data_IF_421877757489
#
_entry.id   IF_421877757489
#
_cell.length_a   1.000
_cell.length_b   1.000
_cell.length_c   1.000
_cell.angle_alpha   90.00
_cell.angle_beta   90.00
_cell.angle_gamma   90.00
#
_symmetry.space_group_name_H-M   'P 1'
#
loop_
_entity.id
_entity.type
_entity.pdbx_description
1 polymer ?
#
# COMPACT_ATOMS: atom_id res chain seq x y z
N UNK A 1 -2.58 -2.12 13.97
CA UNK A 1 -1.48 -2.30 14.11
C UNK A 1 -0.87 -3.01 13.38
N UNK A 2 -0.59 -3.71 11.85
CA UNK A 2 -0.50 -4.65 11.12
C UNK A 2 0.98 -5.54 11.45
N UNK A 3 0.50 -6.52 11.59
CA UNK A 3 1.87 -8.06 12.49
C UNK A 3 2.29 -8.21 11.67
N UNK A 4 3.70 -7.64 11.40
CA UNK A 4 4.64 -8.32 10.39
C UNK A 4 5.62 -9.58 11.52
N UNK A 5 4.86 -10.48 12.00
CA UNK A 5 5.57 -11.46 12.69
C UNK A 5 6.33 -12.65 12.07
N UNK A 6 5.60 -12.81 11.18
CA UNK A 6 6.23 -14.02 9.95
C UNK A 6 6.75 -12.79 8.93
N UNK A 7 7.90 -11.94 9.10
CA UNK A 7 8.21 -11.14 8.06
C UNK A 7 9.86 -10.53 9.61
N UNK A 8 10.60 -10.86 8.80
CA UNK A 8 11.60 -10.29 8.89
C UNK A 8 12.66 -9.10 8.86
N UNK A 9 13.47 -8.47 9.31
CA UNK A 9 14.37 -7.51 9.08
C UNK A 9 15.66 -7.36 8.73
N UNK A 10 15.72 -9.06 8.69
CA UNK A 10 17.23 -9.78 8.05
C UNK A 10 17.17 -11.10 7.76
N UNK A 11 17.35 -11.29 6.92
CA UNK A 11 18.01 -12.19 5.49
C UNK A 11 18.12 -13.26 6.53
N UNK A 12 17.31 -14.69 6.61
CA UNK A 12 17.89 -16.15 7.18
C UNK A 12 18.84 -16.60 6.49
N UNK A 13 19.11 -16.28 5.66
CA UNK A 13 20.11 -16.73 3.91
C UNK A 13 21.53 -15.77 4.42
N UNK A 14 22.50 -16.62 5.09
CA UNK A 14 24.18 -15.78 5.16
C UNK A 14 24.26 -15.27 4.28
N UNK A 15 24.20 -16.01 2.86
CA UNK A 15 24.82 -15.00 1.32
C UNK A 15 23.51 -14.05 1.00
N UNK A 16 22.40 -13.85 1.52
CA UNK A 16 21.26 -12.52 1.56
C UNK A 16 21.98 -11.49 2.54
N UNK A 17 22.92 -11.77 4.17
CA UNK A 17 23.40 -10.92 4.18
C UNK A 17 24.67 -9.98 3.63
N UNK A 18 25.01 -10.22 2.62
CA UNK A 18 26.11 -9.64 1.94
C UNK A 18 25.34 -8.66 1.29
N UNK A 19 24.39 -8.51 0.92
CA UNK A 19 23.68 -7.89 0.09
C UNK A 19 23.68 -6.83 0.35
N UNK A 20 24.36 -5.40 0.22
CA UNK A 20 23.60 -3.91 0.55
C UNK A 20 22.27 -3.22 0.28
N UNK A 21 21.29 -3.45 0.96
CA UNK A 21 20.08 -3.36 0.80
C UNK A 21 20.03 -1.58 1.41
N UNK A 22 21.09 -1.19 1.84
CA UNK A 22 20.98 0.28 2.52
C UNK A 22 20.82 1.29 1.48
N UNK A 23 21.20 0.83 0.13
CA UNK A 23 21.16 2.00 -1.02
C UNK A 23 19.38 1.53 -1.42
N UNK A 24 18.62 0.75 -1.35
CA UNK A 24 17.28 0.46 -2.01
C UNK A 24 16.36 1.07 -0.95
N UNK A 25 16.64 1.84 -0.03
CA UNK A 25 15.63 2.19 1.38
C UNK A 25 14.96 3.59 0.61
N UNK A 26 15.07 4.00 0.01
CA UNK A 26 14.93 5.53 -0.86
C UNK A 26 14.72 5.74 -2.19
N UNK A 27 13.82 5.04 -3.20
CA UNK A 27 13.62 5.13 -4.55
C UNK A 27 12.68 5.75 -4.74
N UNK A 28 13.33 6.20 -6.43
CA UNK A 28 12.88 7.35 -7.18
C UNK A 28 11.75 6.44 -8.06
N UNK A 29 10.82 6.65 -8.73
CA UNK A 29 9.88 5.81 -9.66
C UNK A 29 9.34 6.78 -9.90
N UNK A 30 9.41 6.80 -11.60
CA UNK A 30 8.92 7.73 -12.34
C UNK A 30 8.79 9.13 -12.29
N UNK A 31 9.92 10.08 -11.70
CA UNK A 31 9.82 10.90 -11.29
C UNK A 31 8.79 11.18 -9.80
N UNK A 32 8.14 10.29 -9.00
CA UNK A 32 7.94 10.24 -7.99
C UNK A 32 8.87 9.72 -7.04
N UNK A 33 8.50 10.14 -5.55
CA UNK A 33 9.49 9.84 -4.45
C UNK A 33 8.87 8.62 -3.80
N UNK A 34 9.67 7.65 -3.30
CA UNK A 34 9.10 6.78 -2.43
C UNK A 34 9.70 6.43 -1.37
N UNK A 35 9.47 6.58 -0.11
CA UNK A 35 10.24 6.17 1.25
C UNK A 35 10.17 4.27 1.25
N UNK A 36 10.46 3.91 1.15
CA UNK A 36 10.87 2.28 1.72
C UNK A 36 11.52 1.64 2.70
N UNK A 37 10.65 0.67 3.76
CA UNK A 37 11.31 -0.51 4.23
C UNK A 37 11.89 -1.79 3.40
N UNK A 38 12.75 -2.31 3.59
CA UNK A 38 12.57 -3.92 3.46
C UNK A 38 12.51 -4.57 4.54
N UNK A 39 11.82 -5.70 4.05
CA UNK A 39 11.26 -6.99 5.09
C UNK A 39 11.57 -7.65 4.75
N UNK A 40 11.73 -9.04 5.09
CA UNK A 40 12.09 -10.64 4.23
C UNK A 40 10.74 -11.57 4.14
N UNK A 41 10.14 -11.55 3.48
CA UNK A 41 8.59 -12.99 3.43
C UNK A 41 9.93 -14.21 3.03
N UNK A 42 9.95 -15.22 3.98
CA UNK A 42 9.92 -16.69 3.33
C UNK A 42 11.58 -16.13 2.92
N UNK A 43 12.64 -15.56 3.63
CA UNK A 43 13.86 -15.41 2.88
C UNK A 43 13.87 -14.28 1.82
N UNK A 44 12.86 -13.81 0.95
CA UNK A 44 12.79 -12.98 0.10
C UNK A 44 12.88 -11.47 0.06
N UNK A 45 13.35 -10.44 -0.34
CA UNK A 45 13.20 -9.05 0.50
C UNK A 45 12.10 -8.42 -0.33
N UNK A 46 11.21 -7.66 0.38
CA UNK A 46 9.77 -7.40 0.15
C UNK A 46 10.15 -5.68 0.00
N UNK A 47 9.23 -5.19 -0.06
CA UNK A 47 9.02 -3.69 0.50
C UNK A 47 8.03 -3.19 1.23
N UNK A 48 7.92 -1.89 2.22
CA UNK A 48 6.85 -1.70 2.81
C UNK A 48 7.25 0.11 2.53
N UNK A 49 5.85 0.42 1.65
CA UNK A 49 5.98 1.90 1.78
C UNK A 49 5.94 2.95 2.58
N UNK A 50 6.61 3.53 3.40
CA UNK A 50 6.90 4.04 4.40
C UNK A 50 6.46 5.76 4.47
N UNK A 51 6.29 6.34 2.92
CA UNK A 51 6.47 7.48 2.59
C UNK A 51 5.93 7.61 1.21
N UNK A 52 4.82 8.29 0.89
CA UNK A 52 4.99 8.66 -0.68
C UNK A 52 5.05 10.77 -0.68
N UNK A 53 5.94 11.08 -1.46
CA UNK A 53 5.81 12.52 -1.89
C UNK A 53 5.99 12.69 -2.88
N UNK A 54 4.28 13.20 -3.41
CA UNK A 54 4.15 13.57 -4.92
C UNK A 54 4.87 14.59 -5.90
N UNK A 55 5.49 14.83 -6.99
CA UNK A 55 6.08 15.65 -7.57
C UNK A 55 5.05 16.22 -8.48
N UNK A 56 4.30 15.92 -8.61
CA UNK A 56 3.01 16.47 -9.42
C UNK A 56 1.23 16.25 -8.40
N UNK A 57 0.22 17.01 -9.21
CA UNK A 57 -1.32 17.25 -8.86
C UNK A 57 -1.77 15.98 -9.72
N UNK A 58 -1.24 14.60 -9.55
CA UNK A 58 -2.36 14.08 -10.41
C UNK A 58 -3.35 13.45 -10.09
N UNK A 59 -4.46 13.93 -10.93
CA UNK A 59 -5.89 12.71 -10.30
C UNK A 59 -5.79 11.63 -9.92
N UNK A 60 -5.24 10.48 -10.58
CA UNK A 60 -4.52 9.20 -10.24
C UNK A 60 -3.40 9.04 -9.88
N UNK A 61 -3.50 8.40 -9.19
CA UNK A 61 -2.58 7.57 -8.28
C UNK A 61 -2.12 6.12 -8.65
N UNK A 62 -1.23 5.64 -9.27
CA UNK A 62 -0.93 4.07 -9.30
C UNK A 62 0.41 4.12 -8.94
N UNK A 63 0.01 3.35 -7.72
CA UNK A 63 0.90 2.59 -6.69
C UNK A 63 1.46 1.69 -7.37
N UNK A 64 3.04 1.01 -7.52
CA UNK A 64 3.36 0.50 -8.13
C UNK A 64 3.84 -0.96 -7.41
N UNK A 65 3.77 -1.84 -8.30
CA UNK A 65 4.13 -3.06 -7.69
C UNK A 65 5.18 -3.36 -7.04
N UNK A 66 6.36 -2.78 -7.76
CA UNK A 66 7.48 -3.14 -7.99
C UNK A 66 8.76 -1.95 -7.55
N UNK A 67 9.66 -1.74 -6.45
CA UNK A 67 10.27 -0.73 -6.10
C UNK A 67 12.08 -1.04 -6.15
N UNK A 68 12.72 -0.73 -7.10
CA UNK A 68 13.85 -1.35 -7.18
C UNK A 68 13.77 -2.71 -7.43
N UNK A 69 13.17 -3.52 -8.01
CA UNK A 69 13.02 -4.51 -8.30
C UNK A 69 12.17 -5.81 -6.74
N UNK A 70 11.79 -4.65 -6.10
CA UNK A 70 11.22 -5.77 -4.45
C UNK A 70 9.49 -5.22 -4.75
N UNK A 71 9.26 -6.57 -4.73
CA UNK A 71 7.56 -6.44 -4.42
C UNK A 71 7.21 -5.76 -3.35
N UNK A 72 6.04 -4.43 -3.82
CA UNK A 72 5.73 -3.72 -2.59
C UNK A 72 4.38 -4.91 -2.19
N UNK A 73 4.78 -4.64 -0.65
CA UNK A 73 3.70 -5.26 -0.04
C UNK A 73 2.46 -4.68 0.93
N UNK A 74 2.73 -3.93 1.05
CA UNK A 74 2.28 -3.24 2.16
C UNK A 74 3.00 -1.54 2.18
N UNK A 75 1.35 -0.54 2.78
CA UNK A 75 1.62 0.64 2.91
C UNK A 75 1.01 0.56 4.35
N UNK A 76 2.49 1.52 4.84
CA UNK A 76 2.49 1.61 6.18
C UNK A 76 1.85 3.33 6.70
N UNK A 77 1.82 3.12 7.75
CA UNK A 77 1.03 3.99 8.54
C UNK A 77 1.64 5.47 8.20
N UNK A 78 0.68 6.57 7.79
CA UNK A 78 0.84 7.92 7.38
C UNK A 78 1.43 7.85 5.69
N UNK A 79 2.05 6.77 4.80
CA UNK A 79 2.76 6.77 4.08
C UNK A 79 2.06 7.55 2.77
N UNK A 80 0.83 7.60 2.64
CA UNK A 80 0.23 8.78 1.25
C UNK A 80 -0.74 9.49 1.89
N UNK A 81 -0.06 10.04 2.81
CA UNK A 81 -0.49 11.44 3.36
C UNK A 81 0.21 12.47 2.16
N UNK A 82 -1.27 13.41 1.84
CA UNK A 82 -1.68 14.11 1.51
C UNK A 82 -1.52 14.13 -0.08
N UNK A 83 -2.41 13.55 -0.79
CA UNK A 83 -2.60 12.74 -2.02
C UNK A 83 -3.80 13.88 -2.66
N UNK A 84 -3.59 14.80 -3.51
CA UNK A 84 -4.68 15.35 -4.62
C UNK A 84 -5.26 14.32 -5.21
N UNK A 85 -4.85 12.96 -5.35
CA UNK A 85 -5.35 12.11 -6.35
C UNK A 85 -7.18 11.64 -6.12
N UNK A 86 -7.76 11.92 -6.90
CA UNK A 86 -9.03 11.35 -6.92
C UNK A 86 -9.30 9.74 -6.86
N UNK A 87 -8.88 9.69 -7.59
CA UNK A 87 -8.58 7.83 -8.01
C UNK A 87 -7.23 7.26 -7.20
N UNK A 88 -7.16 6.21 -6.88
CA UNK A 88 -5.94 5.03 -6.20
C UNK A 88 -5.70 3.90 -6.78
N UNK A 89 -5.19 3.30 -7.36
CA UNK A 89 -5.06 2.24 -7.98
C UNK A 89 -4.00 1.63 -7.30
N UNK A 90 -3.99 0.46 -6.41
CA UNK A 90 -3.16 -0.80 -5.32
C UNK A 90 -2.76 -1.72 -6.31
N UNK A 91 -1.70 -2.10 -6.46
CA UNK A 91 -1.34 -3.28 -7.45
C UNK A 91 -1.60 -4.68 -6.47
N UNK A 92 -1.35 -6.02 -7.23
CA UNK A 92 -1.84 -7.34 -6.91
C UNK A 92 -0.95 -7.58 -5.61
N UNK A 93 0.43 -6.86 -5.75
CA UNK A 93 0.98 -7.29 -4.72
C UNK A 93 0.88 -6.95 -3.33
N UNK A 94 0.29 -6.25 -3.20
CA UNK A 94 -0.23 -5.25 -1.88
C UNK A 94 -0.91 -6.32 -0.76
N UNK A 95 -0.66 -6.55 0.19
CA UNK A 95 -1.58 -7.86 1.41
C UNK A 95 -2.03 -6.64 2.56
N UNK A 96 -1.26 -5.44 2.53
CA UNK A 96 -1.48 -5.14 4.11
C UNK A 96 -1.79 -3.38 3.36
N UNK A 97 -2.39 -2.53 4.32
CA UNK A 97 -3.08 -0.95 4.39
C UNK A 97 -3.20 -1.00 5.83
N UNK A 98 -1.99 -0.14 6.24
CA UNK A 98 -1.86 0.13 7.64
C UNK A 98 -2.93 1.17 8.16
N UNK A 99 -3.49 1.73 9.40
CA UNK A 99 -4.02 2.65 9.99
C UNK A 99 -3.50 3.84 9.67
N UNK A 100 -4.11 5.19 9.02
CA UNK A 100 -4.10 5.98 8.54
C UNK A 100 -2.89 6.04 7.66
N UNK A 101 -3.18 4.73 6.33
CA UNK A 101 -2.19 4.82 5.21
C UNK A 101 -2.42 5.89 4.36
N UNK A 102 -3.66 6.60 4.20
CA UNK A 102 -4.28 7.34 3.55
C UNK A 102 -4.99 8.66 4.02
N UNK A 103 -4.35 9.51 5.08
CA UNK A 103 -4.33 10.27 5.93
C UNK A 103 -4.27 11.74 5.10
N UNK A 104 -5.89 12.53 5.48
CA UNK A 104 -5.54 13.57 4.65
C UNK A 104 -5.62 13.44 3.20
N UNK A 105 -6.37 12.53 3.14
CA UNK A 105 -6.70 12.32 1.49
C UNK A 105 -7.65 12.25 1.13
N UNK A 106 -8.45 13.92 1.39
CA UNK A 106 -9.66 14.01 1.19
C UNK A 106 -10.16 14.67 0.00
N UNK A 107 -9.24 14.75 -1.19
CA UNK A 107 -9.90 14.27 -2.27
C UNK A 107 -10.48 12.81 -2.96
N UNK A 108 -9.35 11.87 -2.55
CA UNK A 108 -10.05 10.53 -2.79
C UNK A 108 -11.40 10.26 -2.81
N UNK A 109 -11.54 9.76 -3.98
CA UNK A 109 -13.46 9.32 -4.45
C UNK A 109 -13.43 7.55 -4.55
N UNK A 110 -12.28 7.30 -4.98
CA UNK A 110 -11.97 5.92 -5.40
C UNK A 110 -11.03 5.34 -5.61
N UNK A 111 -11.18 3.93 -4.77
CA UNK A 111 -9.90 3.34 -4.73
C UNK A 111 -9.86 1.72 -4.93
N UNK A 112 -8.71 1.49 -6.13
CA UNK A 112 -9.57 -0.25 -6.59
C UNK A 112 -8.04 -1.00 -5.61
N UNK A 113 -8.69 -2.06 -5.26
CA UNK A 113 -8.00 -2.96 -4.68
C UNK A 113 -8.14 -4.41 -4.90
N UNK A 114 -6.90 -5.33 -4.80
CA UNK A 114 -7.34 -7.02 -5.68
C UNK A 114 -8.23 -7.82 -4.23
N UNK A 115 -8.12 -8.67 -4.49
CA UNK A 115 -8.42 -9.89 -3.96
C UNK A 115 -7.36 -10.11 -2.68
N UNK A 116 -5.94 -10.00 -3.18
CA UNK A 116 -4.51 -9.79 -2.14
C UNK A 116 -4.63 -9.42 -1.00
N UNK A 117 -5.54 -8.36 -0.77
CA UNK A 117 -4.84 -7.17 0.48
C UNK A 117 -6.24 -8.29 1.77
N UNK A 118 -5.66 -8.19 2.67
CA UNK A 118 -5.92 -9.00 3.85
C UNK A 118 -6.02 -8.44 5.16
N UNK A 119 -5.71 -7.04 5.18
CA UNK A 119 -5.88 -6.23 6.30
C UNK A 119 -6.19 -5.01 5.70
N UNK A 120 -6.37 -4.14 5.94
CA UNK A 120 -6.87 -2.50 5.78
C UNK A 120 -7.38 -2.17 7.34
N UNK A 121 -6.32 -1.36 7.87
CA UNK A 121 -6.54 -0.47 9.33
C UNK A 121 -7.50 0.35 9.72
N UNK A 122 -8.31 0.20 10.81
CA UNK A 122 -9.97 0.52 10.66
C UNK A 122 -9.81 2.34 9.93
N UNK A 123 -8.74 2.78 10.34
CA UNK A 123 -9.09 4.29 10.27
C UNK A 123 -8.30 4.72 9.19
N UNK A 124 -7.91 3.77 8.33
CA UNK A 124 -7.01 3.86 7.08
C UNK A 124 -7.13 5.44 5.88
N UNK A 125 -8.70 5.06 6.06
CA UNK A 125 -9.16 6.36 5.22
C UNK A 125 -10.45 6.86 5.67
N UNK A 126 -10.56 7.35 6.83
CA UNK A 126 -11.06 8.39 7.83
C UNK A 126 -11.64 9.80 6.87
N UNK A 127 -10.37 10.10 6.65
CA UNK A 127 -10.00 11.29 5.64
C UNK A 127 -11.31 11.57 4.75
N UNK A 128 -11.15 10.71 3.90
CA UNK A 128 -11.88 9.93 2.24
C UNK A 128 -13.45 9.82 2.83
N UNK A 129 -13.81 11.04 2.81
CA UNK A 129 -15.57 11.02 3.12
C UNK A 129 -16.62 10.33 1.79
N UNK A 130 -15.75 10.55 1.10
CA UNK A 130 -17.07 9.86 -0.63
C UNK A 130 -16.53 9.32 -0.85
N UNK A 131 -15.49 8.24 -0.07
CA UNK A 131 -14.84 7.11 -1.15
C UNK A 131 -15.69 5.63 -1.11
N UNK A 132 -15.30 5.62 -2.41
CA UNK A 132 -15.63 4.39 -2.83
C UNK A 132 -14.87 3.09 -3.06
N UNK A 133 -14.80 2.27 -2.20
CA UNK A 133 -13.80 1.15 -3.06
C UNK A 133 -14.23 -0.05 -3.41
N UNK A 134 -13.73 -0.26 -4.67
CA UNK A 134 -13.61 -0.88 -6.18
C UNK A 134 -13.01 -2.50 -5.95
N UNK A 135 -13.38 -3.69 -5.59
CA UNK A 135 -12.66 -4.88 -5.46
C UNK A 135 -13.31 -5.86 -5.78
N UNK A 136 -13.28 -7.24 -5.81
CA UNK A 136 -14.21 -8.15 -6.18
C UNK A 136 -14.76 -8.38 -4.60
N UNK A 137 -15.72 -9.01 -5.15
CA UNK A 137 -17.14 -9.44 -4.46
C UNK A 137 -16.58 -10.46 -3.39
N UNK A 138 -16.81 -10.69 -2.20
CA UNK A 138 -16.78 -11.13 -1.24
C UNK A 138 -15.03 -11.42 -1.02
N UNK A 139 -14.60 -10.27 -1.04
CA UNK A 139 -12.55 -10.31 -0.72
C UNK A 139 -13.26 -9.48 0.31
N UNK A 140 -11.37 -9.44 1.17
CA UNK A 140 -11.72 -8.81 2.35
C UNK A 140 -11.84 -7.00 2.52
N UNK A 141 -11.88 -6.86 1.37
CA UNK A 141 -11.84 -4.89 1.12
C UNK A 141 -13.96 -4.97 1.17
N UNK A 142 -14.07 -5.90 0.36
CA UNK A 142 -15.47 -5.65 0.70
C UNK A 142 -16.60 -6.02 1.72
N UNK A 143 -15.97 -6.99 2.66
CA UNK A 143 -16.02 -6.87 4.07
C UNK A 143 -16.17 -5.59 4.84
N UNK A 144 -14.28 -5.19 4.88
CA UNK A 144 -13.95 -3.90 5.27
C UNK A 144 -14.91 -2.61 4.93
N UNK A 145 -15.09 -2.91 3.27
CA UNK A 145 -16.08 -1.70 2.80
C UNK A 145 -17.67 -1.62 3.65
N UNK A 146 -18.39 -2.68 3.86
CA UNK A 146 -19.21 -3.31 4.62
C UNK A 146 -19.34 -3.19 5.79
N UNK A 147 -18.54 -3.23 7.05
CA UNK A 147 -18.50 -3.26 8.23
C UNK A 147 -18.15 -1.91 8.37
N UNK A 148 -17.59 -1.23 7.63
CA UNK A 148 -17.20 0.45 7.63
C UNK A 148 -17.90 1.65 7.46
N UNK A 149 -18.54 0.93 6.50
CA UNK A 149 -20.36 1.64 5.80
C UNK A 149 -19.15 2.94 4.97
N UNK A 150 -18.67 2.26 3.94
CA UNK A 150 -17.86 2.37 2.90
C UNK A 150 -18.67 2.22 1.72
N UNK A 151 -18.98 3.45 0.59
CA UNK A 151 -19.85 2.27 -0.75
C UNK A 151 -18.76 1.64 -1.62
N UNK A 152 -19.06 0.61 -1.98
CA UNK A 152 -18.54 -0.34 -2.77
C UNK A 152 -19.08 -0.62 -4.01
N UNK A 153 -18.06 -1.26 -5.05
CA UNK A 153 -18.62 -1.41 -5.91
C UNK A 153 -17.66 -2.80 -6.50
N UNK A 154 -18.32 -3.62 -6.90
CA UNK A 154 -17.61 -4.98 -7.55
C UNK A 154 -16.49 -4.82 -8.65
N UNK A 155 -15.43 -5.38 -8.66
CA UNK A 155 -15.18 -5.44 -9.96
C UNK A 155 -14.90 -7.00 -11.04
N UNK A 156 -15.55 -7.60 -10.31
CA UNK A 156 -15.73 -8.98 -10.87
C UNK A 156 -16.86 -8.70 -11.91
N UNK A 157 -16.43 -9.10 -12.99
CA UNK A 157 -17.82 -9.22 -13.90
C UNK A 157 -18.19 -10.49 -14.06
#
# INVERSE_FOLDING_TARGET
KINYKNYTTEPENPEAKNTDYSKIRNGAYYGEYYNYDVIYDDGKPVCVITNYNPMSSEEKLEIPAHIDGLDVISIADDAINYGGAKETVVPDTVRFIADNAFKESYSLEDIYLTKNVSYIGKSAFKDSKDLTIHAPTDSYAHTFATENKINFKATDD
#
